data_IF_629551141176
#
_entry.id   IF_629551141176
#
_cell.length_a   1.000
_cell.length_b   1.000
_cell.length_c   1.000
_cell.angle_alpha   90.00
_cell.angle_beta   90.00
_cell.angle_gamma   90.00
#
_symmetry.space_group_name_H-M   'P 1'
#
loop_
_entity.id
_entity.type
_entity.pdbx_description
1 polymer ?
#
# COMPACT_ATOMS: atom_id res chain seq x y z
N UNK A 1 -6.30 -11.34 -22.90
CA UNK A 1 -6.64 -10.24 -23.41
C UNK A 1 -5.06 -9.88 -24.31
N UNK A 2 -5.37 -9.27 -25.34
CA UNK A 2 -4.31 -8.92 -25.58
C UNK A 2 -3.64 -7.38 -25.12
N UNK A 3 -2.83 -7.44 -24.89
CA UNK A 3 -2.16 -5.96 -24.36
C UNK A 3 -2.15 -5.11 -25.47
N UNK A 4 -3.06 -3.50 -25.15
CA UNK A 4 -3.04 -2.55 -26.03
C UNK A 4 -1.29 -2.13 -26.13
N UNK A 5 -1.27 -1.64 -27.19
CA UNK A 5 -0.09 -0.78 -27.82
C UNK A 5 -0.02 0.23 -26.33
N UNK A 6 -1.15 0.78 -26.55
CA UNK A 6 -1.17 1.80 -25.02
C UNK A 6 -0.75 1.33 -23.59
N UNK A 7 -1.47 0.13 -23.55
CA UNK A 7 -1.01 -0.27 -22.11
C UNK A 7 0.88 -0.77 -22.21
N UNK A 8 1.45 -0.97 -23.31
CA UNK A 8 3.13 -1.41 -23.42
C UNK A 8 3.83 -0.63 -23.09
N UNK A 9 3.13 1.10 -23.48
CA UNK A 9 3.73 1.67 -22.51
C UNK A 9 4.68 1.95 -21.15
N UNK A 10 3.08 1.73 -20.18
CA UNK A 10 3.77 1.76 -18.63
C UNK A 10 5.05 0.52 -18.28
N UNK A 11 4.80 -0.66 -19.87
CA UNK A 11 6.17 -1.02 -19.64
C UNK A 11 7.37 -0.15 -19.63
N UNK A 12 7.74 0.54 -20.01
CA UNK A 12 9.04 1.35 -20.34
C UNK A 12 9.34 1.68 -19.22
N UNK A 13 10.68 2.28 -19.32
CA UNK A 13 11.10 3.13 -17.78
C UNK A 13 10.36 4.78 -17.80
N UNK A 14 10.34 5.09 -16.88
CA UNK A 14 9.30 6.48 -17.15
C UNK A 14 10.28 7.80 -17.81
N UNK A 15 11.35 7.43 -17.89
CA UNK A 15 12.13 8.58 -18.66
C UNK A 15 11.83 7.89 -20.18
N UNK A 16 11.39 7.20 -20.57
CA UNK A 16 11.31 6.74 -22.13
C UNK A 16 9.73 7.03 -22.62
N UNK A 17 8.75 6.77 -21.70
CA UNK A 17 7.25 6.79 -22.06
C UNK A 17 7.05 8.07 -22.60
N UNK A 18 7.56 9.40 -22.28
CA UNK A 18 6.71 10.78 -23.25
C UNK A 18 7.10 10.74 -24.92
N UNK A 19 8.27 10.04 -24.88
CA UNK A 19 8.73 9.82 -26.19
C UNK A 19 8.24 8.57 -27.21
N UNK A 20 7.62 7.41 -26.66
CA UNK A 20 7.17 6.46 -26.86
C UNK A 20 5.78 6.36 -27.23
N UNK A 21 5.56 7.22 -26.13
CA UNK A 21 3.90 7.94 -26.42
C UNK A 21 3.97 8.62 -27.88
N UNK A 22 4.72 9.53 -28.05
CA UNK A 22 4.68 10.73 -28.92
C UNK A 22 4.62 10.05 -30.08
N UNK A 23 5.75 9.38 -30.22
CA UNK A 23 6.24 8.15 -31.17
C UNK A 23 4.48 7.35 -31.65
N UNK A 24 4.27 6.91 -30.59
CA UNK A 24 2.95 6.19 -30.93
C UNK A 24 1.73 7.04 -31.77
N UNK A 25 1.27 8.07 -30.84
CA UNK A 25 0.66 9.17 -31.29
C UNK A 25 0.92 9.38 -33.00
N UNK A 26 1.98 9.22 -33.22
CA UNK A 26 2.58 10.44 -34.75
C UNK A 26 2.24 8.84 -35.51
N UNK A 27 2.37 7.84 -35.13
CA UNK A 27 1.93 6.39 -35.88
C UNK A 27 0.49 6.45 -36.09
N UNK A 28 -0.09 6.50 -34.97
CA UNK A 28 -1.65 6.10 -35.46
C UNK A 28 -2.21 7.32 -35.80
N UNK A 29 -1.64 8.53 -35.95
CA UNK A 29 -2.55 9.42 -37.10
C UNK A 29 -1.91 9.66 -38.55
N UNK A 30 -0.65 8.55 -38.49
CA UNK A 30 -0.43 8.36 -40.26
C UNK A 30 -0.80 7.11 -40.75
N UNK A 31 -1.75 6.29 -40.00
CA UNK A 31 -2.31 4.98 -40.12
C UNK A 31 -3.52 5.26 -40.28
N UNK A 32 -4.46 6.70 -39.87
CA UNK A 32 -6.11 7.22 -40.00
C UNK A 32 -6.57 7.01 -38.80
N UNK A 33 -5.83 6.43 -37.25
CA UNK A 33 -6.66 6.46 -36.66
C UNK A 33 -6.53 7.25 -35.25
N UNK A 34 -7.22 8.13 -35.75
CA UNK A 34 -7.16 9.51 -34.84
C UNK A 34 -7.96 9.86 -33.76
N UNK A 35 -8.84 8.81 -33.41
CA UNK A 35 -9.30 8.55 -31.93
C UNK A 35 -8.74 7.86 -31.03
N UNK A 36 -7.86 6.70 -31.35
CA UNK A 36 -6.75 6.18 -30.59
C UNK A 36 -5.47 7.05 -30.57
N UNK A 37 -5.22 7.40 -31.61
CA UNK A 37 -4.28 8.80 -31.15
C UNK A 37 -4.57 10.01 -30.14
N UNK A 38 -5.90 10.32 -30.12
CA UNK A 38 -6.15 10.95 -29.44
C UNK A 38 -6.32 10.54 -27.52
N UNK A 39 -7.14 8.95 -27.95
CA UNK A 39 -6.76 8.40 -26.42
C UNK A 39 -5.57 8.26 -25.60
N UNK A 40 -4.41 7.62 -26.88
CA UNK A 40 -3.04 7.77 -26.69
C UNK A 40 -2.36 9.10 -25.85
N UNK A 41 -2.68 9.81 -26.64
CA UNK A 41 -2.35 11.43 -26.77
C UNK A 41 -2.54 11.62 -24.64
N UNK A 42 -3.51 11.31 -24.15
CA UNK A 42 -4.30 11.44 -23.13
C UNK A 42 -3.14 10.60 -21.81
N UNK A 43 -2.63 9.85 -22.22
CA UNK A 43 -2.33 9.07 -21.51
C UNK A 43 -1.06 9.22 -20.65
N UNK A 44 -0.72 9.64 -19.23
CA UNK A 44 0.14 10.39 -18.50
C UNK A 44 1.02 9.31 -18.08
N UNK A 45 2.42 10.15 -17.85
CA UNK A 45 3.75 9.06 -17.53
C UNK A 45 3.75 9.13 -16.15
N UNK A 46 3.39 7.78 -15.70
CA UNK A 46 3.51 7.19 -14.39
C UNK A 46 4.60 7.89 -13.45
N UNK A 47 4.34 8.42 -11.72
CA UNK A 47 5.19 8.34 -11.47
C UNK A 47 6.13 7.15 -10.96
N UNK A 48 7.32 7.11 -10.46
CA UNK A 48 8.00 5.90 -10.03
C UNK A 48 7.80 4.50 -8.99
N UNK A 49 7.07 5.22 -8.47
CA UNK A 49 6.21 4.21 -7.54
C UNK A 49 5.14 3.56 -8.47
N UNK A 50 4.25 4.14 -8.84
CA UNK A 50 3.07 3.09 -9.76
C UNK A 50 3.73 2.84 -11.09
N UNK A 51 4.66 3.29 -11.85
CA UNK A 51 5.47 2.49 -12.26
C UNK A 51 5.65 1.20 -12.06
N UNK A 52 6.48 1.15 -10.73
CA UNK A 52 7.33 -0.13 -9.92
C UNK A 52 6.48 -1.24 -9.54
N UNK A 53 5.09 -0.73 -9.24
CA UNK A 53 3.94 -1.60 -8.70
C UNK A 53 3.32 -2.25 -10.37
N UNK A 54 3.95 -1.34 -11.37
CA UNK A 54 3.20 -1.76 -12.94
C UNK A 54 4.47 -3.29 -13.50
N UNK A 55 5.47 -2.79 -13.17
CA UNK A 55 6.35 -3.91 -13.08
C UNK A 55 5.55 -4.90 -12.26
N UNK A 56 5.97 -5.25 -10.85
CA UNK A 56 5.65 -6.54 -10.09
C UNK A 56 4.36 -6.79 -10.73
N UNK A 57 3.23 -5.83 -11.35
CA UNK A 57 2.00 -6.88 -12.00
C UNK A 57 2.40 -7.54 -13.60
N UNK A 58 3.14 -6.94 -14.30
CA UNK A 58 3.87 -7.32 -15.24
C UNK A 58 4.36 -8.81 -15.26
N UNK A 59 5.80 -9.04 -13.95
CA UNK A 59 6.48 -9.58 -13.66
C UNK A 59 6.36 -10.59 -12.70
N UNK A 60 5.33 -10.24 -11.69
CA UNK A 60 5.19 -10.99 -10.56
C UNK A 60 3.42 -11.28 -10.37
N UNK A 61 2.63 -11.11 -11.01
CA UNK A 61 1.14 -11.37 -11.15
C UNK A 61 0.92 -11.97 -9.66
N UNK A 62 0.99 -13.00 -9.62
CA UNK A 62 0.98 -13.66 -8.34
C UNK A 62 1.05 -13.02 -7.12
N UNK A 63 1.70 -12.27 -7.01
CA UNK A 63 1.94 -11.16 -5.57
C UNK A 63 0.40 -10.13 -5.51
N UNK A 64 0.67 -9.59 -6.99
CA UNK A 64 -0.79 -8.94 -6.61
C UNK A 64 -1.61 -9.30 -6.64
N UNK A 65 -2.19 -10.61 -7.01
CA UNK A 65 -3.53 -11.87 -7.44
C UNK A 65 -3.54 -11.67 -5.55
N UNK A 66 -2.23 -11.94 -4.87
CA UNK A 66 -2.75 -12.35 -3.46
C UNK A 66 -2.85 -11.09 -2.23
N UNK A 67 -2.38 -9.93 -2.49
CA UNK A 67 -2.71 -8.89 -2.35
C UNK A 67 -4.41 -8.47 -2.46
N UNK A 68 -4.84 -8.56 -3.32
CA UNK A 68 -6.13 -8.19 -3.50
C UNK A 68 -6.89 -9.15 -2.78
N UNK A 69 -6.47 -10.63 -3.19
CA UNK A 69 -7.24 -11.76 -2.37
C UNK A 69 -7.64 -11.80 -0.67
N UNK A 70 -5.99 -11.36 -0.63
CA UNK A 70 -5.63 -11.51 1.00
C UNK A 70 -6.76 -9.76 2.09
N UNK A 71 -6.82 -9.29 0.90
CA UNK A 71 -7.98 -8.03 1.04
C UNK A 71 -8.90 -8.02 1.17
N UNK A 72 -9.47 -8.71 0.04
CA UNK A 72 -10.78 -9.38 0.52
C UNK A 72 -11.22 -9.98 1.22
N UNK A 73 -10.22 -10.93 1.90
CA UNK A 73 -10.90 -11.95 2.91
C UNK A 73 -10.75 -11.07 3.88
N UNK A 74 -10.26 -9.90 4.27
CA UNK A 74 -9.75 -9.66 5.40
C UNK A 74 -11.39 -8.17 5.17
N UNK A 75 -11.98 -7.78 4.50
CA UNK A 75 -13.09 -6.70 3.96
C UNK A 75 -14.02 -7.66 4.49
N UNK A 76 -14.22 -9.48 4.15
CA UNK A 76 -15.17 -10.29 4.53
C UNK A 76 -15.57 -10.27 5.75
N UNK A 77 -14.40 -10.73 6.20
CA UNK A 77 -14.38 -11.09 7.74
C UNK A 77 -14.49 -9.34 8.88
N UNK A 78 -14.49 -8.33 8.34
CA UNK A 78 -15.32 -7.42 9.10
C UNK A 78 -16.34 -7.05 8.77
N UNK A 79 -16.80 -7.31 7.62
CA UNK A 79 -18.27 -7.45 7.39
C UNK A 79 -19.12 -8.29 8.16
N UNK A 80 -18.70 -9.36 8.28
CA UNK A 80 -19.08 -10.59 9.16
C UNK A 80 -19.07 -10.62 10.76
N UNK A 81 -17.95 -9.65 11.25
CA UNK A 81 -17.49 -8.80 12.21
C UNK A 81 -18.13 -8.82 14.07
N UNK A 82 -19.15 -8.35 13.86
CA UNK A 82 -19.83 -8.49 15.52
C UNK A 82 -20.48 -9.92 15.53
N UNK A 83 -20.26 -11.03 14.91
CA UNK A 83 -20.83 -12.10 15.22
C UNK A 83 -19.44 -13.43 15.15
N UNK A 84 -18.72 -12.68 14.25
CA UNK A 84 -17.35 -13.42 14.02
C UNK A 84 -16.05 -13.36 15.00
N UNK A 85 -15.38 -14.73 14.73
CA UNK A 85 -14.14 -15.21 15.84
C UNK A 85 -12.93 -13.67 15.37
N UNK A 86 -12.51 -13.23 16.92
CA UNK A 86 -11.50 -12.49 16.45
C UNK A 86 -10.14 -12.87 15.86
N UNK A 87 -10.13 -13.89 15.98
CA UNK A 87 -8.68 -14.87 15.16
C UNK A 87 -8.67 -14.86 14.07
N UNK A 88 -9.90 -15.26 13.61
CA UNK A 88 -10.04 -15.10 11.74
C UNK A 88 -9.74 -13.51 11.33
N UNK A 89 -10.41 -12.92 12.10
CA UNK A 89 -9.72 -11.44 12.20
C UNK A 89 -8.66 -11.19 11.93
N UNK A 90 -7.70 -11.03 12.80
CA UNK A 90 -6.31 -11.33 13.02
C UNK A 90 -5.50 -12.07 11.89
N UNK A 91 -6.10 -13.49 11.39
CA UNK A 91 -5.09 -13.50 10.68
C UNK A 91 -5.30 -13.29 9.60
N UNK A 92 -6.38 -12.82 9.03
CA UNK A 92 -6.97 -12.02 7.86
C UNK A 92 -6.06 -10.92 7.59
N UNK A 93 -5.98 -10.00 8.73
CA UNK A 93 -4.63 -8.60 8.81
C UNK A 93 -3.63 -9.21 8.40
N UNK A 94 -3.09 -10.37 8.97
CA UNK A 94 -1.78 -10.61 9.35
C UNK A 94 -1.09 -11.19 7.77
N UNK A 95 -2.40 -11.63 7.37
CA UNK A 95 -2.17 -12.01 5.75
C UNK A 95 -1.98 -10.94 4.69
N UNK A 96 -3.15 -10.21 4.85
CA UNK A 96 -3.09 -8.83 3.95
C UNK A 96 -1.70 -8.00 4.52
N UNK A 97 -1.20 -7.79 5.69
CA UNK A 97 -0.13 -7.15 5.76
C UNK A 97 1.10 -7.80 5.34
N UNK A 98 1.46 -8.78 5.62
CA UNK A 98 2.56 -9.69 4.76
C UNK A 98 2.25 -9.72 3.21
N UNK A 99 0.99 -9.72 2.39
CA UNK A 99 0.67 -10.11 0.99
C UNK A 99 1.69 -8.34 0.43
N UNK A 100 0.92 -6.97 1.24
CA UNK A 100 1.37 -5.75 0.73
C UNK A 100 2.68 -5.96 1.07
N UNK A 101 3.59 -6.22 2.31
CA UNK A 101 4.82 -5.95 2.21
C UNK A 101 5.50 -6.55 0.99
N UNK A 102 5.10 -8.28 0.68
CA UNK A 102 6.47 -8.81 -0.54
C UNK A 102 5.93 -7.69 -1.39
N UNK A 103 4.73 -7.50 -1.94
CA UNK A 103 4.59 -6.50 -3.01
C UNK A 103 5.46 -5.09 -3.09
N UNK A 104 5.54 -4.41 -1.82
CA UNK A 104 6.53 -3.30 -1.99
C UNK A 104 7.78 -3.91 -1.72
N UNK A 105 8.35 -4.60 -1.41
CA UNK A 105 9.45 -5.10 -1.97
C UNK A 105 10.19 -6.06 -2.89
N UNK A 106 9.22 -6.18 -3.36
CA UNK A 106 9.02 -6.28 -5.26
C UNK A 106 9.15 -4.77 -6.01
N UNK A 107 8.52 -4.15 -5.54
CA UNK A 107 8.40 -2.96 -6.23
C UNK A 107 10.08 -2.51 -6.13
N UNK A 108 10.28 -2.28 -4.84
CA UNK A 108 11.51 -1.62 -4.70
C UNK A 108 13.23 -2.65 -4.94
N UNK A 109 12.68 -3.79 -5.00
CA UNK A 109 13.71 -4.40 -6.35
C UNK A 109 13.42 -3.33 -7.83
N UNK A 110 12.44 -3.11 -8.24
CA UNK A 110 12.25 -2.77 -10.05
C UNK A 110 12.67 -0.73 -9.50
N UNK A 111 12.85 -0.57 -8.46
CA UNK A 111 12.93 0.97 -8.11
C UNK A 111 14.90 0.44 -8.57
N UNK A 112 15.13 -0.53 -7.63
CA UNK A 112 16.82 -0.62 -7.51
C UNK A 112 17.57 -0.71 -8.63
N UNK A 113 16.42 -1.65 -10.03
CA UNK A 113 17.51 -1.71 -10.97
C UNK A 113 17.51 -0.34 -11.92
N UNK A 114 16.49 0.52 -11.59
CA UNK A 114 16.63 1.85 -12.40
C UNK A 114 17.68 2.63 -11.67
N UNK A 115 18.66 2.30 -10.72
CA UNK A 115 18.93 3.19 -9.99
C UNK A 115 18.86 4.10 -8.63
N UNK A 116 16.98 4.02 -8.42
CA UNK A 116 16.24 4.52 -7.46
C UNK A 116 16.47 3.58 -6.56
N UNK A 117 16.86 4.36 -5.07
CA UNK A 117 17.00 3.26 -3.83
C UNK A 117 15.70 3.65 -2.91
N UNK A 118 14.47 3.13 -2.65
CA UNK A 118 12.93 3.78 -2.12
C UNK A 118 13.11 4.43 -1.21
N UNK A 119 12.63 5.71 -0.66
CA UNK A 119 12.61 6.66 -0.10
C UNK A 119 11.31 6.07 1.33
N UNK A 120 11.35 5.91 2.68
CA UNK A 120 10.03 5.59 3.74
C UNK A 120 8.69 6.40 2.50
N UNK A 121 9.28 7.98 1.85
CA UNK A 121 7.66 8.37 2.08
C UNK A 121 7.20 7.87 0.39
N UNK A 122 8.06 7.29 -0.49
CA UNK A 122 7.96 6.32 -1.58
C UNK A 122 7.09 4.97 -1.06
N UNK A 123 8.01 4.21 -0.34
CA UNK A 123 7.24 3.12 0.57
C UNK A 123 5.86 2.97 0.52
N UNK A 124 5.60 4.41 1.43
CA UNK A 124 4.49 4.19 2.32
C UNK A 124 3.42 4.47 1.03
N UNK A 125 3.66 5.42 -0.11
CA UNK A 125 2.56 5.50 -1.45
C UNK A 125 2.54 3.96 -1.99
N UNK A 126 3.38 3.48 -1.92
CA UNK A 126 3.42 1.37 -2.90
C UNK A 126 2.61 1.05 -1.72
N UNK A 127 2.37 1.14 -0.67
CA UNK A 127 1.46 0.52 0.31
C UNK A 127 -0.12 1.14 0.26
N UNK A 128 0.09 2.30 0.44
CA UNK A 128 -0.91 3.40 0.13
C UNK A 128 -2.01 2.88 -0.98
N UNK A 129 -1.24 2.89 -2.51
CA UNK A 129 -1.47 2.63 -3.60
C UNK A 129 -2.04 0.97 -3.65
N UNK A 130 -1.30 0.31 -3.28
CA UNK A 130 -1.85 -1.28 -3.06
C UNK A 130 -3.15 -1.43 -1.95
N UNK A 131 -3.49 -1.05 -1.33
CA UNK A 131 -4.58 -1.09 0.32
C UNK A 131 -5.81 -0.55 -0.82
N UNK A 132 -5.69 0.58 -2.03
CA UNK A 132 -6.53 1.61 -2.62
C UNK A 132 -7.15 0.31 -3.54
N UNK A 133 -5.92 -0.29 -3.97
CA UNK A 133 -6.81 -1.48 -4.63
C UNK A 133 -7.67 -2.47 -4.31
N UNK A 134 -7.16 -2.70 -3.25
CA UNK A 134 -8.25 -3.59 -2.18
C UNK A 134 -9.80 -2.94 -2.24
N UNK A 135 -10.17 -1.25 -2.16
CA UNK A 135 -10.77 -1.31 -1.68
C UNK A 135 -11.66 -0.49 -3.15
N UNK A 136 -10.99 -0.53 -3.95
CA UNK A 136 -11.71 0.14 -5.45
C UNK A 136 -11.46 -0.38 -6.51
N UNK A 137 -12.28 -1.35 -7.22
CA UNK A 137 -12.07 -1.92 -8.21
C UNK A 137 -11.81 -1.12 -9.84
N UNK A 138 -11.51 -0.11 -9.42
CA UNK A 138 -10.92 0.42 -10.96
C UNK A 138 -9.31 0.37 -10.56
N UNK A 139 -8.56 1.10 -9.53
CA UNK A 139 -7.83 1.18 -9.15
C UNK A 139 -7.06 -0.81 -9.06
N UNK A 140 -7.93 -1.81 -8.70
CA UNK A 140 -7.31 -3.04 -8.99
C UNK A 140 -7.43 -3.78 -10.44
N UNK A 141 -7.93 -3.18 -11.32
CA UNK A 141 -7.93 -3.48 -12.38
C UNK A 141 -6.68 -3.11 -13.55
N UNK A 142 -6.37 -1.70 -13.35
CA UNK A 142 -5.22 -0.58 -13.78
C UNK A 142 -4.25 -1.37 -12.96
N UNK A 143 -4.15 -1.83 -11.78
CA UNK A 143 -2.95 -2.51 -10.96
C UNK A 143 -2.74 -4.22 -11.51
N UNK A 144 -3.44 -4.75 -12.02
CA UNK A 144 -3.85 -6.10 -12.17
C UNK A 144 -3.04 -5.84 -14.00
N UNK A 145 -3.61 -4.94 -14.87
CA UNK A 145 -3.30 -4.78 -16.54
C UNK A 145 -1.37 -4.10 -16.08
N UNK A 146 -0.95 -3.57 -15.42
CA UNK A 146 -0.25 -2.66 -15.20
C UNK A 146 0.04 -1.59 -15.64
N UNK A 147 -0.76 -0.49 -15.76
CA UNK A 147 -1.36 0.52 -16.07
C UNK A 147 -1.46 1.85 -15.09
N UNK A 148 -1.25 1.44 -14.20
CA UNK A 148 -1.36 2.74 -13.04
C UNK A 148 -0.57 4.14 -13.72
N UNK A 149 -1.18 5.11 -13.65
CA UNK A 149 -1.18 6.67 -14.21
C UNK A 149 -0.61 7.20 -12.74
N UNK A 150 -1.13 7.01 -11.66
CA UNK A 150 -0.54 7.57 -10.70
C UNK A 150 -0.61 6.65 -9.24
N UNK A 151 0.22 7.81 -8.31
CA UNK A 151 -0.03 7.20 -7.19
C UNK A 151 -1.59 7.43 -6.49
N UNK A 152 -2.28 6.15 -5.70
CA UNK A 152 -3.24 6.45 -5.28
C UNK A 152 -3.63 6.42 -3.36
N UNK A 153 -4.18 7.08 -3.02
CA UNK A 153 -4.74 7.03 -1.61
C UNK A 153 -5.79 6.34 -1.09
N UNK A 154 -5.70 5.87 0.35
CA UNK A 154 -7.21 5.12 0.84
C UNK A 154 -7.86 6.18 1.01
N UNK A 155 -9.40 5.99 0.72
CA UNK A 155 -10.56 7.12 0.84
C UNK A 155 -10.13 7.40 2.94
N UNK A 156 -10.34 8.32 3.01
CA UNK A 156 -10.03 8.67 4.54
C UNK A 156 -8.81 9.39 4.94
N UNK A 157 -7.70 8.97 4.02
CA UNK A 157 -6.45 9.39 4.18
C UNK A 157 -5.80 10.83 2.90
N UNK A 158 -6.54 10.91 1.98
CA UNK A 158 -6.22 11.85 0.90
C UNK A 158 -6.92 13.30 0.92
N UNK A 159 -5.74 13.86 1.11
CA UNK A 159 -6.48 15.72 0.69
C UNK A 159 -6.73 15.70 -0.32
N UNK A 160 -6.29 15.09 -1.47
CA UNK A 160 -7.09 15.19 -2.79
C UNK A 160 -8.34 14.92 -3.19
N UNK A 161 -9.30 14.27 -2.18
CA UNK A 161 -10.55 13.57 -3.14
C UNK A 161 -11.44 15.34 -2.84
N UNK A 162 -11.20 16.46 -2.56
CA UNK A 162 -11.54 18.14 -2.39
C UNK A 162 -11.08 18.75 -3.57
N UNK A 163 -10.02 18.20 -4.10
CA UNK A 163 -9.68 18.65 -5.65
C UNK A 163 -9.83 18.27 -7.01
N UNK A 164 -10.31 17.00 -6.87
CA UNK A 164 -10.92 16.03 -7.79
C UNK A 164 -12.31 16.74 -8.47
N UNK A 165 -12.92 17.65 -7.33
CA UNK A 165 -14.48 17.74 -8.10
C UNK A 165 -14.35 19.01 -8.44
N UNK A 166 -13.52 19.63 -8.70
CA UNK A 166 -13.29 21.26 -9.43
C UNK A 166 -13.23 21.12 -10.64
N UNK A 167 -14.35 21.80 -11.36
CA UNK A 167 -14.47 21.90 -12.89
C UNK A 167 -12.65 22.54 -13.23
N UNK A 168 -12.38 22.39 -14.61
CA UNK A 168 -11.06 22.65 -15.00
C UNK A 168 -10.96 24.00 -15.04
N UNK A 169 -10.40 24.90 -14.51
CA UNK A 169 -10.30 26.36 -14.46
C UNK A 169 -9.82 26.81 -16.06
N UNK A 170 -10.17 27.85 -16.43
CA UNK A 170 -9.97 28.20 -17.64
C UNK A 170 -8.55 28.71 -17.76
N UNK A 171 -7.75 29.11 -18.83
CA UNK A 171 -6.44 29.48 -19.12
C UNK A 171 -5.60 30.89 -17.98
N UNK A 172 -4.66 30.41 -16.96
CA UNK A 172 -4.66 31.19 -16.43
C UNK A 172 -3.33 32.27 -16.84
N UNK A 173 -3.77 33.63 -16.77
CA UNK A 173 -2.85 34.51 -16.25
C UNK A 173 -1.55 34.40 -15.59
N UNK A 174 -0.10 35.10 -15.87
CA UNK A 174 0.80 34.55 -14.72
C UNK A 174 -0.09 34.58 -13.17
N UNK A 175 0.69 33.41 -12.31
CA UNK A 175 0.39 32.96 -11.11
C UNK A 175 0.43 34.32 -10.12
N UNK A 176 -0.15 34.87 -9.17
CA UNK A 176 0.38 35.91 -8.31
C UNK A 176 1.09 35.32 -7.61
N UNK A 177 2.55 35.85 -7.62
CA UNK A 177 3.23 35.28 -6.06
C UNK A 177 3.20 35.53 -5.32
N UNK A 178 1.88 35.99 -4.02
CA UNK A 178 1.85 35.76 -3.25
C UNK A 178 0.45 34.58 -2.90
N UNK A 179 -0.44 34.43 -3.72
CA UNK A 179 -0.47 33.09 -3.65
C UNK A 179 0.25 31.36 -3.52
N UNK A 180 1.48 31.80 -4.72
CA UNK A 180 2.18 30.95 -4.82
C UNK A 180 2.93 30.61 -3.23
N UNK A 181 3.19 32.13 -3.21
CA UNK A 181 3.94 31.79 -1.31
C UNK A 181 3.50 31.40 -0.28
N UNK A 182 1.98 32.01 -0.16
CA UNK A 182 0.72 31.12 0.74
C UNK A 182 0.50 29.77 0.44
N UNK A 183 0.62 29.55 -0.63
CA UNK A 183 0.13 27.79 -0.58
C UNK A 183 1.90 26.74 -0.23
N UNK A 184 3.05 27.69 -0.86
CA UNK A 184 4.19 27.43 -0.53
C UNK A 184 4.03 26.95 1.52
N UNK A 185 3.65 28.18 2.11
CA UNK A 185 4.04 28.16 3.83
C UNK A 185 2.87 26.92 4.06
N UNK A 186 2.12 26.78 3.58
CA UNK A 186 0.80 25.96 4.02
C UNK A 186 1.01 24.39 4.27
N UNK A 187 1.86 24.25 2.31
CA UNK A 187 2.56 23.12 2.60
C UNK A 187 3.35 22.92 3.21
N UNK A 188 4.36 23.58 3.73
CA UNK A 188 5.82 23.57 4.98
C UNK A 188 4.59 22.96 5.97
N UNK A 189 3.76 24.26 6.25
CA UNK A 189 2.91 23.51 7.91
C UNK A 189 2.28 22.41 7.59
N UNK A 190 1.48 21.75 6.67
CA UNK A 190 0.87 20.76 7.16
C UNK A 190 1.89 19.04 6.59
N UNK A 191 3.08 19.77 5.91
CA UNK A 191 4.15 18.85 6.01
C UNK A 191 4.58 18.07 7.35
N UNK A 192 5.23 19.52 8.64
CA UNK A 192 5.39 19.42 9.67
C UNK A 192 4.82 18.63 10.80
N UNK A 193 3.11 19.47 10.49
CA UNK A 193 2.00 18.11 11.35
C UNK A 193 1.98 16.47 10.78
N UNK A 194 2.11 16.58 9.85
CA UNK A 194 2.33 15.00 9.32
C UNK A 194 3.21 14.00 9.92
N UNK A 195 4.82 14.98 10.05
CA UNK A 195 6.12 14.58 10.22
C UNK A 195 5.67 14.26 11.55
N UNK A 196 5.21 15.54 12.47
CA UNK A 196 4.93 14.97 14.13
C UNK A 196 4.22 13.94 14.85
N UNK A 197 2.71 13.95 13.82
CA UNK A 197 1.90 12.91 13.86
C UNK A 197 2.70 11.35 13.61
N UNK A 198 3.11 11.37 12.61
CA UNK A 198 4.15 9.95 12.20
C UNK A 198 5.30 9.71 13.42
N UNK A 199 5.50 11.03 14.19
CA UNK A 199 6.62 10.33 14.93
C UNK A 199 6.59 10.20 16.44
N UNK A 200 4.70 10.58 16.27
CA UNK A 200 3.76 10.21 17.75
C UNK A 200 3.64 8.86 17.11
N UNK A 201 3.28 8.26 16.43
CA UNK A 201 2.69 6.81 15.73
C UNK A 201 3.38 6.11 16.05
N UNK A 202 5.08 6.28 15.56
CA UNK A 202 5.63 5.51 15.85
C UNK A 202 6.10 5.30 17.05
N UNK A 203 6.10 6.24 18.06
CA UNK A 203 6.20 5.92 19.55
C UNK A 203 5.54 5.44 20.13
N UNK A 204 4.21 5.82 20.07
CA UNK A 204 3.16 4.25 20.33
C UNK A 204 3.08 2.82 19.98
N UNK A 205 3.60 2.82 18.56
CA UNK A 205 3.92 1.78 18.13
C UNK A 205 4.82 0.74 18.97
N UNK A 206 5.91 1.46 19.24
CA UNK A 206 6.78 1.43 20.36
C UNK A 206 6.56 0.76 21.84
N UNK A 207 5.72 1.64 22.24
CA UNK A 207 4.83 1.33 23.42
C UNK A 207 4.19 0.38 23.63
N UNK A 208 3.57 -0.22 22.53
CA UNK A 208 2.68 -1.23 22.15
C UNK A 208 3.43 -2.33 22.39
N UNK A 209 4.66 -2.61 21.34
CA UNK A 209 5.29 -3.49 21.07
C UNK A 209 6.03 -3.98 22.72
N UNK A 210 6.28 -3.01 23.29
CA UNK A 210 7.08 -3.03 24.91
C UNK A 210 5.87 -3.59 25.87
N UNK A 211 4.35 -3.50 25.35
CA UNK A 211 4.01 -3.65 26.47
C UNK A 211 3.29 -4.99 26.02
N UNK A 212 3.36 -5.65 24.98
CA UNK A 212 3.10 -7.30 24.36
C UNK A 212 4.04 -8.13 25.00
N UNK A 213 5.03 -7.72 24.70
CA UNK A 213 6.65 -8.89 25.30
C UNK A 213 6.55 -8.83 26.72
N UNK A 214 6.31 -7.82 27.53
CA UNK A 214 5.92 -7.44 29.18
C UNK A 214 5.16 -8.43 29.53
N UNK A 215 4.08 -8.54 28.51
CA UNK A 215 2.44 -8.95 28.74
C UNK A 215 3.02 -10.84 28.68
N UNK A 216 3.87 -11.56 27.32
CA UNK A 216 3.92 -12.45 27.18
C UNK A 216 4.97 -12.80 28.32
N UNK A 217 5.92 -12.07 28.78
CA UNK A 217 6.65 -12.59 30.06
C UNK A 217 5.87 -13.29 30.89
N UNK A 218 5.08 -12.27 31.67
CA UNK A 218 4.59 -12.30 32.69
C UNK A 218 3.63 -13.41 32.46
N UNK A 219 2.68 -13.86 31.62
CA UNK A 219 2.19 -15.57 31.24
C UNK A 219 3.37 -16.26 31.28
N UNK A 220 4.33 -16.34 30.32
CA UNK A 220 4.89 -17.01 30.65
C UNK A 220 5.72 -17.58 32.38
N UNK A 221 5.89 -16.63 33.38
CA UNK A 221 6.26 -17.04 34.34
C UNK A 221 4.89 -17.67 35.18
N UNK A 222 3.46 -16.86 34.88
CA UNK A 222 2.49 -17.48 35.77
C UNK A 222 2.52 -19.26 34.95
N UNK A 223 2.50 -19.48 33.97
CA UNK A 223 2.45 -20.41 33.32
C UNK A 223 3.76 -21.94 34.02
N UNK A 224 5.10 -21.33 34.31
CA UNK A 224 5.78 -22.25 35.27
C UNK A 224 5.66 -22.15 36.88
N UNK A 225 5.00 -21.30 37.14
CA UNK A 225 4.10 -21.28 38.41
C UNK A 225 3.45 -22.03 38.90
N UNK A 226 2.39 -22.10 37.83
CA UNK A 226 1.17 -23.25 37.59
C UNK A 226 1.51 -24.55 38.00
N UNK A 227 2.92 -24.90 36.96
CA UNK A 227 3.40 -26.31 36.66
C UNK A 227 4.67 -26.64 37.79
N UNK A 228 4.78 -25.77 38.40
CA UNK A 228 5.29 -25.67 39.76
C UNK A 228 4.52 -26.41 41.23
N UNK A 229 3.59 -25.68 41.53
CA UNK A 229 2.13 -25.56 42.27
C UNK A 229 1.44 -27.65 41.59
N UNK A 230 1.79 -27.92 40.17
CA UNK A 230 1.46 -29.17 40.35
C UNK A 230 2.05 -30.05 40.40
N UNK A 231 3.47 -29.85 39.91
CA UNK A 231 4.45 -30.34 40.98
C UNK A 231 4.42 -30.75 42.38
N UNK A 232 4.26 -29.75 43.20
CA UNK A 232 4.09 -29.75 44.40
C UNK A 232 2.94 -30.70 44.84
N UNK A 233 1.65 -30.63 44.10
CA UNK A 233 0.54 -31.45 44.46
C UNK A 233 0.89 -32.79 44.40
N UNK A 234 1.73 -33.36 43.17
CA UNK A 234 1.82 -34.38 43.12
C UNK A 234 2.75 -35.39 43.53
N UNK A 235 3.45 -34.61 44.35
CA UNK A 235 4.80 -35.06 45.36
C UNK A 235 4.36 -35.03 46.48
N UNK A 236 3.39 -33.88 46.99
CA UNK A 236 2.41 -34.12 48.61
C UNK A 236 1.46 -35.78 48.37
N UNK A 237 0.76 -35.64 47.40
CA UNK A 237 -0.20 -36.74 47.18
C UNK A 237 0.24 -37.96 46.96
N UNK A 238 2.06 -38.20 47.14
CA UNK A 238 2.82 -39.25 46.46
C UNK A 238 3.17 -39.41 48.02
N UNK A 239 3.21 -38.83 48.90
CA UNK A 239 3.71 -38.90 50.49
C UNK A 239 2.77 -39.33 50.76
N UNK A 240 1.65 -38.96 51.17
CA UNK A 240 0.77 -39.10 51.89
C UNK A 240 -0.14 -40.74 51.52
N UNK A 241 0.41 -41.38 50.43
CA UNK A 241 0.40 -42.64 50.29
C UNK A 241 0.80 -43.80 50.85
N UNK A 242 1.96 -43.74 51.53
CA UNK A 242 3.03 -44.84 52.44
C UNK A 242 2.44 -45.02 53.89
N UNK A 243 1.74 -46.13 54.15
CA UNK A 243 0.91 -47.06 55.39
C UNK A 243 2.66 -47.35 55.75
N UNK A 244 2.24 -46.80 57.05
CA UNK A 244 3.19 -47.40 57.78
C UNK A 244 3.69 -48.82 58.25
#
# INVERSE_FOLDING_TARGET
MAVTEAEQLYGLAPSEFTAARDALVKRLRAEGRREDATEVARRRRPPVTAWALDQVARHQAALIDDVLATGARLRASIERGSRGDTTERREAQTAERRAVEAAVDAAERYLGETGHTATPVQRTRLSATLRTAVLDETVARQLRAGTLDRDHDPPGFGLDAAVAAAPAPPPRGRPDPDAVRRAGRQRVARQTEVDKLTRRARQLATIADDAEQRAAEARARADQAAAAADTARRELDAGDGSPA
#
